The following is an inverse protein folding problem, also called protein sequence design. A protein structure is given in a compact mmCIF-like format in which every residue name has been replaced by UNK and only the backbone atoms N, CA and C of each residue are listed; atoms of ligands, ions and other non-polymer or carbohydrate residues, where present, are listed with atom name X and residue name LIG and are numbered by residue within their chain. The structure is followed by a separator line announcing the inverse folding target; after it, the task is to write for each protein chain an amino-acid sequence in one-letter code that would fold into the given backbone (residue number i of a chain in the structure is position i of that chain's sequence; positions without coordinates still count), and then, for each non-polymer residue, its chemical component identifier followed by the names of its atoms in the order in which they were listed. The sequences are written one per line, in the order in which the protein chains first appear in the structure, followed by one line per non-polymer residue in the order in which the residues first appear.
data_IF_291654852860
#
_entry.id   IF_291654852860
#
_cell.length_a   1.000
_cell.length_b   1.000
_cell.length_c   1.000
_cell.angle_alpha   90.00
_cell.angle_beta   90.00
_cell.angle_gamma   90.00
#
_symmetry.space_group_name_H-M   'P 1'
#
loop_
_entity.id
_entity.type
_entity.pdbx_description
1 polymer ?
#
# COMPACT_ATOMS: atom_id res chain seq x y z
N UNK A 1 -11.46 17.29 5.79
CA UNK A 1 -11.34 16.10 6.53
C UNK A 1 -10.14 15.00 6.50
N UNK A 2 -9.24 14.85 7.41
CA UNK A 2 -7.84 14.51 6.82
C UNK A 2 -7.39 12.97 8.06
N UNK A 3 -7.21 12.25 7.55
CA UNK A 3 -6.52 11.13 7.84
C UNK A 3 -5.27 10.94 7.42
N UNK A 4 -4.70 9.92 8.30
CA UNK A 4 -2.86 10.06 8.62
C UNK A 4 -2.54 10.19 7.33
N UNK A 5 -1.33 11.39 7.45
CA UNK A 5 -1.03 11.86 6.18
C UNK A 5 0.55 11.33 5.96
N UNK A 6 1.18 11.96 5.19
CA UNK A 6 3.07 11.56 5.31
C UNK A 6 3.03 13.18 6.09
N UNK A 7 4.66 13.09 6.45
CA UNK A 7 4.86 14.28 7.32
C UNK A 7 4.87 15.91 6.30
N UNK A 8 5.03 15.87 5.03
CA UNK A 8 5.39 16.74 3.84
C UNK A 8 3.73 17.24 3.55
N UNK A 9 2.93 16.50 3.49
CA UNK A 9 1.72 16.76 3.02
C UNK A 9 0.86 17.50 4.43
N UNK A 10 1.50 16.90 5.82
CA UNK A 10 0.97 17.35 7.06
C UNK A 10 1.58 19.13 7.25
N UNK A 11 2.61 19.34 6.48
CA UNK A 11 3.05 20.88 6.15
C UNK A 11 1.76 21.91 5.79
N UNK A 12 1.76 21.30 4.35
CA UNK A 12 -0.09 22.46 3.79
C UNK A 12 -1.27 22.44 4.66
N UNK A 13 -1.35 20.93 5.22
CA UNK A 13 -2.37 20.64 5.21
C UNK A 13 -2.98 21.62 6.85
N UNK A 14 -1.97 21.56 7.77
CA UNK A 14 -2.21 21.80 9.08
C UNK A 14 -2.54 23.23 8.92
N UNK A 15 -2.75 24.13 7.43
CA UNK A 15 -3.58 25.88 7.94
C UNK A 15 -5.15 25.86 7.51
N UNK A 16 -5.32 24.50 7.40
CA UNK A 16 -6.98 24.32 7.30
C UNK A 16 -7.36 24.11 8.86
N UNK A 17 -6.35 23.85 9.63
CA UNK A 17 -6.86 23.21 11.20
C UNK A 17 -6.40 23.91 12.19
N UNK A 18 -5.36 25.22 12.25
CA UNK A 18 -4.82 25.85 12.58
C UNK A 18 -6.17 26.81 13.56
N UNK A 19 -6.08 27.22 14.76
CA UNK A 19 -4.57 26.94 15.64
C UNK A 19 -4.98 25.53 16.12
N UNK A 20 -5.65 24.54 15.87
CA UNK A 20 -6.13 23.26 16.98
C UNK A 20 -5.00 22.08 16.53
N UNK A 21 -4.34 21.80 15.64
CA UNK A 21 -4.16 20.65 15.19
C UNK A 21 -2.22 21.05 14.61
N UNK A 22 -1.14 20.33 14.79
CA UNK A 22 -0.29 20.57 14.14
C UNK A 22 0.21 19.45 12.95
N UNK A 23 1.10 19.61 12.08
CA UNK A 23 1.24 18.54 11.24
C UNK A 23 1.78 17.49 11.96
N UNK A 24 2.74 17.60 12.96
CA UNK A 24 2.85 16.39 13.96
C UNK A 24 1.56 15.37 14.15
N UNK A 25 0.55 15.91 14.53
CA UNK A 25 -0.85 14.95 15.17
C UNK A 25 -1.45 14.48 13.83
N UNK A 26 -1.37 15.06 12.48
CA UNK A 26 -1.98 14.70 11.59
C UNK A 26 -0.92 13.23 10.89
N UNK A 27 0.15 13.77 11.56
CA UNK A 27 1.37 12.66 10.43
C UNK A 27 1.32 10.99 11.42
N UNK A 28 0.97 11.54 12.92
CA UNK A 28 1.10 10.26 14.17
C UNK A 28 -0.85 10.09 14.51
N UNK A 29 -1.72 10.09 13.14
CA UNK A 29 -3.14 9.96 13.54
C UNK A 29 -2.82 7.81 13.09
N UNK A 30 -3.28 7.05 14.86
CA UNK A 30 -3.79 5.69 14.82
C UNK A 30 -5.02 5.14 13.21
N UNK A 31 -4.66 4.23 13.63
CA UNK A 31 -5.46 3.18 12.26
C UNK A 31 -7.35 4.04 12.50
N UNK A 32 -8.00 4.05 11.36
CA UNK A 32 -9.22 4.56 11.61
C UNK A 32 -9.64 5.85 12.37
N UNK A 33 -8.57 6.10 12.82
CA UNK A 33 -8.42 8.14 13.22
C UNK A 33 -8.61 8.54 12.23
N UNK A 34 -9.72 9.89 12.45
CA UNK A 34 -9.06 11.53 11.73
C UNK A 34 -9.68 12.58 12.40
N UNK A 35 -9.03 13.42 11.90
CA UNK A 35 -9.90 15.35 12.16
C UNK A 35 -10.76 15.47 11.23
N UNK A 36 -11.65 16.04 11.31
CA UNK A 36 -12.72 16.59 10.30
C UNK A 36 -12.85 18.19 11.06
N UNK A 37 -12.69 19.27 10.00
CA UNK A 37 -13.58 20.13 10.09
C UNK A 37 -14.68 20.46 8.92
N UNK A 38 -15.53 20.60 9.43
CA UNK A 38 -16.67 20.84 8.55
C UNK A 38 -18.08 21.89 9.04
N UNK A 39 -18.83 22.13 8.06
CA UNK A 39 -20.39 22.71 8.77
C UNK A 39 -20.80 22.38 9.29
N UNK A 40 -21.54 22.54 10.62
CA UNK A 40 -22.36 21.66 11.18
C UNK A 40 -23.76 22.34 11.32
N UNK A 41 -24.52 22.50 11.12
CA UNK A 41 -25.77 22.93 11.11
C UNK A 41 -25.91 25.18 10.74
N UNK A 42 -25.26 24.87 9.39
CA UNK A 42 -25.31 26.19 8.72
C UNK A 42 -23.52 27.05 9.44
N UNK A 43 -23.03 26.79 10.58
CA UNK A 43 -22.16 27.01 10.97
C UNK A 43 -20.60 26.06 11.16
N UNK A 44 -19.66 26.63 11.02
CA UNK A 44 -18.39 26.26 10.67
C UNK A 44 -17.76 25.93 12.37
N UNK A 45 -17.82 24.52 12.25
CA UNK A 45 -17.09 24.08 13.72
C UNK A 45 -15.70 23.81 13.93
N UNK A 46 -14.65 23.95 15.45
CA UNK A 46 -13.74 23.69 15.01
C UNK A 46 -13.53 22.30 15.46
N UNK A 47 -12.48 21.82 14.29
CA UNK A 47 -11.60 20.29 13.90
C UNK A 47 -11.86 19.50 15.52
N UNK A 48 -12.59 18.14 15.27
CA UNK A 48 -13.04 16.87 16.11
C UNK A 48 -12.45 15.97 15.78
N UNK A 49 -12.27 14.71 16.34
CA UNK A 49 -11.52 13.72 16.18
C UNK A 49 -12.72 12.43 15.64
N UNK A 50 -12.51 12.16 15.05
CA UNK A 50 -13.44 10.88 14.54
C UNK A 50 -12.68 9.42 13.96
N UNK A 51 -14.06 8.51 14.50
CA UNK A 51 -13.24 7.11 14.12
C UNK A 51 -14.17 6.67 13.20
N UNK A 52 -13.76 5.90 12.27
CA UNK A 52 -14.48 4.98 11.24
C UNK A 52 -14.87 3.85 11.72
N UNK A 53 -16.20 3.36 11.91
CA UNK A 53 -16.70 2.04 12.28
C UNK A 53 -15.95 0.97 11.86
N UNK A 54 -16.20 0.29 13.04
CA UNK A 54 -15.39 -1.62 12.27
C UNK A 54 -16.75 -2.16 11.47
N UNK A 55 -16.97 -2.14 10.41
CA UNK A 55 -17.89 -2.89 9.50
C UNK A 55 -16.99 -4.52 9.28
N UNK A 56 -18.05 -5.70 9.07
CA UNK A 56 -17.79 -6.85 8.77
C UNK A 56 -17.41 -6.68 7.20
N UNK A 57 -16.21 -7.48 6.18
CA UNK A 57 -16.30 -7.60 5.17
C UNK A 57 -17.49 -8.20 4.15
N UNK A 58 -17.76 -8.30 3.06
CA UNK A 58 -18.96 -8.18 2.63
C UNK A 58 -18.69 -9.34 2.25
N UNK A 59 -19.74 -10.50 2.82
CA UNK A 59 -19.85 -11.44 1.69
C UNK A 59 -19.49 -12.02 0.63
N UNK A 60 -18.23 -13.02 0.29
CA UNK A 60 -17.32 -12.90 -1.09
C UNK A 60 -18.34 -14.09 -1.34
N UNK A 61 -18.35 -14.54 -2.18
CA UNK A 61 -18.85 -15.58 -3.15
C UNK A 61 -17.72 -16.08 -3.52
N UNK A 62 -17.55 -17.30 -2.77
CA UNK A 62 -16.22 -18.47 -3.22
C UNK A 62 -16.10 -19.09 -4.36
N UNK A 63 -17.32 -19.09 -5.29
CA UNK A 63 -17.09 -19.39 -6.16
C UNK A 63 -16.53 -18.33 -7.35
N UNK A 64 -17.02 -16.92 -7.16
CA UNK A 64 -16.51 -15.80 -7.62
C UNK A 64 -15.38 -15.47 -7.83
N UNK A 65 -14.64 -16.00 -6.44
CA UNK A 65 -12.91 -15.91 -6.26
C UNK A 65 -12.35 -17.01 -6.93
N UNK A 66 -12.96 -18.34 -7.47
CA UNK A 66 -12.10 -19.57 -7.47
C UNK A 66 -12.35 -19.11 -9.02
N UNK A 67 -13.34 -18.44 -10.05
CA UNK A 67 -13.06 -18.00 -11.13
C UNK A 67 -12.33 -17.14 -11.44
N UNK A 68 -11.97 -15.70 -10.85
CA UNK A 68 -10.84 -14.75 -10.55
C UNK A 68 -10.09 -15.36 -10.53
N UNK A 69 -9.19 -16.84 -9.88
CA UNK A 69 -8.16 -16.90 -10.01
C UNK A 69 -7.60 -17.82 -11.14
N UNK A 70 -9.28 -18.69 -12.09
CA UNK A 70 -8.97 -18.95 -13.05
C UNK A 70 -8.59 -18.12 -14.30
N UNK A 71 -8.88 -17.43 -14.51
CA UNK A 71 -8.85 -15.88 -15.14
C UNK A 71 -7.14 -15.53 -15.06
N UNK A 72 -7.06 -15.68 -14.31
CA UNK A 72 -5.88 -14.79 -13.66
C UNK A 72 -4.67 -15.53 -13.95
N UNK A 73 -4.69 -17.03 -13.66
CA UNK A 73 -3.73 -17.73 -13.92
C UNK A 73 -3.86 -18.45 -15.96
N UNK A 74 -4.88 -18.39 -16.47
CA UNK A 74 -5.10 -18.16 -17.60
C UNK A 74 -3.94 -17.46 -18.27
N UNK A 75 -4.00 -16.09 -18.11
CA UNK A 75 -3.64 -14.85 -18.65
C UNK A 75 -1.95 -14.54 -18.21
N UNK A 76 -2.01 -14.82 -16.77
CA UNK A 76 -0.71 -14.47 -16.45
C UNK A 76 0.22 -15.57 -15.72
N UNK A 77 0.22 -17.27 -15.85
CA UNK A 77 0.53 -18.06 -15.43
C UNK A 77 1.54 -18.69 -16.63
N UNK A 78 2.71 -18.41 -16.62
CA UNK A 78 3.20 -19.80 -16.93
C UNK A 78 3.88 -20.97 -17.23
N UNK A 79 3.72 -21.73 -17.82
CA UNK A 79 4.12 -23.29 -17.49
C UNK A 79 5.48 -23.42 -16.75
N UNK A 80 4.86 -24.54 -15.74
CA UNK A 80 6.36 -24.79 -14.93
C UNK A 80 8.02 -25.03 -15.39
N UNK A 81 7.90 -25.96 -16.72
CA UNK A 81 8.22 -26.25 -17.52
C UNK A 81 9.32 -24.51 -18.16
N UNK A 82 8.79 -23.83 -18.68
CA UNK A 82 8.88 -22.50 -19.10
C UNK A 82 9.80 -21.63 -18.30
N UNK A 83 9.00 -21.74 -16.57
CA UNK A 83 9.40 -21.06 -15.82
C UNK A 83 10.96 -21.28 -15.49
N UNK A 84 11.22 -22.74 -15.73
CA UNK A 84 12.28 -23.39 -15.19
C UNK A 84 13.68 -23.49 -16.11
N UNK A 85 12.87 -23.36 -16.98
CA UNK A 85 14.09 -22.88 -18.40
C UNK A 85 14.47 -21.36 -18.69
N UNK A 86 13.17 -20.42 -18.34
CA UNK A 86 13.95 -18.99 -18.15
C UNK A 86 14.67 -19.19 -16.89
N UNK A 87 14.82 -19.35 -15.55
CA UNK A 87 15.18 -19.58 -15.00
C UNK A 87 16.96 -19.94 -14.73
N UNK A 88 16.96 -21.71 -15.22
CA UNK A 88 17.98 -21.85 -15.73
C UNK A 88 18.86 -21.07 -16.55
N UNK A 89 18.36 -20.08 -17.51
CA UNK A 89 18.88 -19.39 -19.05
C UNK A 89 19.89 -18.43 -18.10
N UNK A 90 18.61 -17.85 -16.94
CA UNK A 90 19.11 -16.27 -15.94
C UNK A 90 20.24 -17.17 -15.24
N UNK A 91 20.01 -18.13 -14.94
CA UNK A 91 20.90 -18.41 -13.79
C UNK A 91 21.92 -18.96 -14.42
N UNK A 92 22.34 -19.57 -15.74
CA UNK A 92 23.54 -19.96 -16.42
C UNK A 92 24.50 -18.18 -16.53
N UNK A 93 23.98 -17.44 -17.09
CA UNK A 93 24.85 -16.12 -17.22
C UNK A 93 25.73 -15.91 -15.47
N UNK A 94 25.09 -15.96 -14.26
CA UNK A 94 25.36 -15.71 -13.13
C UNK A 94 26.61 -16.84 -12.36
N UNK A 95 25.97 -17.94 -13.38
CA UNK A 95 27.38 -18.93 -12.94
C UNK A 95 28.79 -19.15 -13.89
N UNK A 96 28.45 -18.24 -15.04
CA UNK A 96 29.75 -17.77 -15.78
C UNK A 96 30.48 -16.58 -15.01
N UNK A 97 29.04 -15.77 -14.51
CA UNK A 97 30.27 -14.97 -13.62
C UNK A 97 30.58 -15.10 -12.28
N UNK A 98 30.12 -16.60 -11.55
CA UNK A 98 31.29 -16.73 -10.37
C UNK A 98 32.30 -17.75 -11.02
N UNK A 99 31.83 -18.49 -11.90
CA UNK A 99 33.28 -19.02 -12.31
C UNK A 99 34.31 -18.30 -12.98
N UNK A 100 34.38 -17.20 -13.82
CA UNK A 100 35.30 -16.16 -14.02
C UNK A 100 36.30 -15.47 -12.95
N UNK A 101 35.06 -15.21 -11.79
CA UNK A 101 35.92 -14.92 -10.52
C UNK A 101 37.05 -15.76 -9.62
N UNK A 102 36.66 -16.93 -10.00
CA UNK A 102 37.43 -18.06 -9.37
C UNK A 102 38.98 -18.61 -9.76
N UNK A 103 38.83 -18.11 -10.99
CA UNK A 103 40.41 -18.53 -11.63
C UNK A 103 41.33 -17.16 -10.77
N UNK A 104 42.22 -17.77 -10.64
CA UNK A 104 43.10 -16.77 -9.59
C UNK A 104 43.98 -15.68 -10.56
N UNK A 105 43.86 -14.47 -10.92
CA UNK A 105 44.37 -13.87 -11.28
C UNK A 105 46.05 -13.95 -11.01
N UNK A 106 47.01 -14.29 -11.84
CA UNK A 106 48.07 -14.70 -11.41
C UNK A 106 48.86 -13.21 -11.07
#
# INVERSE_FOLDING_TARGET
MSFRISSEDALYIKQQFDPFLDAYDLANLSQREFYAKMIVAGQVKDPFSLKTPFLPDSPLDKKYIEELYSISRSKYSRSLEEAKKITQTEQKDVIEKIESFVEPII
#
